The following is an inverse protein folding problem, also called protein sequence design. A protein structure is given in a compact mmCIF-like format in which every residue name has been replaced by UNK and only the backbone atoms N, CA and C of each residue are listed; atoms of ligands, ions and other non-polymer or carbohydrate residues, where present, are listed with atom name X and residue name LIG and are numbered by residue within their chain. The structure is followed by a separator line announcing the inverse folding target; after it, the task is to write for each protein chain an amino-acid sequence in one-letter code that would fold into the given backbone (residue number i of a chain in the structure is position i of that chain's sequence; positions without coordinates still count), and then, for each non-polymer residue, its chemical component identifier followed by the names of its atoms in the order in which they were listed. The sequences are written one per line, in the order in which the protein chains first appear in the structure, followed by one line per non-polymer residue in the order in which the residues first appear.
data_IF_555503440312
#
_entry.id   IF_555503440312
#
_cell.length_a   1.000
_cell.length_b   1.000
_cell.length_c   1.000
_cell.angle_alpha   90.00
_cell.angle_beta   90.00
_cell.angle_gamma   90.00
#
_symmetry.space_group_name_H-M   'P 1'
#
loop_
_entity.id
_entity.type
_entity.pdbx_description
1 polymer ?
#
# COMPACT_ATOMS: atom_id res chain seq x y z
N UNK A 1 4.64 -6.40 3.61
CA UNK A 1 3.75 -5.25 3.46
C UNK A 1 4.27 -4.14 2.65
N UNK A 2 4.00 -3.39 2.26
CA UNK A 2 4.27 -1.81 1.50
C UNK A 2 3.96 -1.02 1.69
N UNK A 3 4.53 0.34 1.67
CA UNK A 3 3.68 1.66 1.72
C UNK A 3 4.43 2.96 1.11
N UNK A 4 4.04 3.62 0.56
CA UNK A 4 4.83 4.95 -0.79
C UNK A 4 4.61 6.09 0.77
N UNK A 5 3.69 5.72 1.80
CA UNK A 5 3.50 6.88 2.87
C UNK A 5 4.77 6.75 4.00
N UNK A 6 5.91 6.72 3.42
CA UNK A 6 7.44 7.22 4.10
C UNK A 6 7.83 8.46 4.40
N UNK A 7 7.95 8.64 5.86
CA UNK A 7 8.67 10.29 6.15
C UNK A 7 10.26 10.32 5.78
N UNK A 8 11.19 10.57 5.04
CA UNK A 8 10.68 12.40 4.33
C UNK A 8 10.25 12.11 2.48
N UNK A 9 11.22 10.98 2.45
CA UNK A 9 11.48 10.40 1.11
C UNK A 9 9.87 10.28 -0.07
N UNK A 10 9.46 9.81 0.74
CA UNK A 10 8.17 8.88 0.32
C UNK A 10 8.48 7.66 -0.86
N UNK A 11 9.83 7.38 -0.58
CA UNK A 11 9.69 6.45 -1.39
C UNK A 11 9.16 5.14 -1.01
N UNK A 12 9.30 3.95 -1.62
CA UNK A 12 7.94 2.86 -1.64
C UNK A 12 8.84 2.04 -0.78
N UNK A 13 8.82 1.48 0.44
CA UNK A 13 9.25 1.17 1.28
C UNK A 13 8.80 -0.53 1.54
N UNK A 14 9.05 -1.26 1.67
CA UNK A 14 8.73 -2.79 1.66
C UNK A 14 9.15 -3.52 3.11
N UNK A 15 8.60 -4.50 3.83
CA UNK A 15 8.79 -4.99 4.73
C UNK A 15 8.38 -6.43 4.75
N UNK A 16 8.93 -7.67 5.42
CA UNK A 16 8.70 -8.94 5.02
C UNK A 16 9.81 -9.99 4.99
N UNK A 17 9.42 -11.51 5.01
CA UNK A 17 10.63 -12.46 5.70
C UNK A 17 10.83 -13.34 4.19
N UNK A 18 10.04 -13.16 3.16
CA UNK A 18 10.08 -13.49 1.73
C UNK A 18 10.07 -12.65 0.35
N UNK A 19 11.82 -12.78 -0.41
CA UNK A 19 11.59 -12.18 -1.23
C UNK A 19 10.29 -11.93 -2.41
N UNK A 20 9.65 -12.73 -3.06
CA UNK A 20 8.49 -12.74 -3.93
C UNK A 20 7.21 -12.12 -3.10
N UNK A 21 7.23 -11.88 -1.97
CA UNK A 21 6.36 -11.12 -1.62
C UNK A 21 6.66 -9.18 -0.93
N UNK A 22 7.97 -9.56 -1.00
CA UNK A 22 8.33 -8.06 -0.97
C UNK A 22 8.51 -7.62 -2.95
N UNK A 23 8.67 -8.32 -3.75
CA UNK A 23 8.58 -7.95 -5.07
C UNK A 23 7.16 -7.92 -5.79
N UNK A 24 6.43 -8.41 -4.89
CA UNK A 24 4.56 -8.52 -5.31
C UNK A 24 4.21 -7.46 -4.79
N UNK A 25 4.50 -7.07 -3.35
CA UNK A 25 3.99 -5.99 -2.40
C UNK A 25 4.21 -4.45 -3.15
N UNK A 26 5.67 -4.29 -3.62
CA UNK A 26 6.23 -3.25 -4.68
C UNK A 26 5.46 -3.14 -5.65
N UNK A 27 5.23 -4.17 -6.56
CA UNK A 27 4.58 -4.23 -7.50
C UNK A 27 2.90 -3.88 -7.90
N UNK A 28 2.43 -4.19 -6.52
CA UNK A 28 0.96 -4.17 -6.22
C UNK A 28 1.51 -2.31 -6.05
N UNK A 29 2.45 -2.09 -5.25
CA UNK A 29 2.14 -0.46 -4.97
C UNK A 29 2.00 0.69 -6.21
N UNK A 30 2.88 -0.03 -6.98
CA UNK A 30 3.37 0.70 -8.90
C UNK A 30 2.22 0.70 -9.22
N UNK A 31 1.32 -0.72 -9.59
CA UNK A 31 0.71 -0.51 -10.48
C UNK A 31 -0.73 0.36 -9.64
N UNK A 32 -0.53 0.53 -8.37
CA UNK A 32 -2.16 1.41 -7.74
C UNK A 32 -1.45 2.98 -7.71
N UNK A 33 -0.14 3.28 -8.63
CA UNK A 33 0.15 4.44 -8.34
C UNK A 33 0.37 5.28 -6.72
N UNK A 34 0.60 4.15 -6.14
CA UNK A 34 0.89 4.23 -4.21
C UNK A 34 0.10 3.83 -3.33
N UNK A 35 0.07 3.88 -1.98
CA UNK A 35 -0.85 3.53 -1.52
C UNK A 35 0.20 2.73 -0.27
N UNK A 36 -1.04 1.77 0.56
CA UNK A 36 -0.22 0.86 1.59
C UNK A 36 -1.01 -0.47 1.12
N UNK A 37 -0.13 -1.60 1.10
CA UNK A 37 -0.34 -3.13 1.11
C UNK A 37 -0.07 -4.17 2.16
N UNK A 38 -1.00 -4.93 1.85
CA UNK A 38 -0.60 -6.24 2.50
C UNK A 38 -0.81 -7.33 1.97
N UNK A 39 0.27 -8.35 2.10
CA UNK A 39 -0.22 -9.49 1.85
C UNK A 39 0.30 -10.45 2.41
N UNK A 40 -0.36 -12.18 2.33
CA UNK A 40 0.24 -13.15 2.70
C UNK A 40 0.14 -14.35 1.14
N UNK A 41 0.06 -15.82 1.94
CA UNK A 41 -0.13 -16.62 0.86
C UNK A 41 -1.94 -16.85 0.39
N UNK A 42 -2.87 -16.71 1.01
CA UNK A 42 -4.13 -16.02 1.21
C UNK A 42 -4.70 -15.20 0.37
N UNK A 43 -4.17 -13.94 0.62
CA UNK A 43 -4.64 -12.34 0.63
C UNK A 43 -4.04 -11.34 0.48
N UNK A 44 -4.61 -10.63 -0.41
CA UNK A 44 -3.94 -8.88 -0.56
C UNK A 44 -4.98 -8.32 -0.15
N UNK A 45 -4.40 -7.37 0.52
CA UNK A 45 -5.22 -5.70 0.45
C UNK A 45 -4.25 -4.81 -0.05
N UNK A 46 -5.36 -4.04 -0.22
CA UNK A 46 -4.35 -2.66 -1.24
C UNK A 46 -5.53 -1.56 -0.68
N UNK A 47 -5.03 -0.21 -0.32
CA UNK A 47 -5.62 1.01 -0.14
C UNK A 47 -4.78 2.15 -0.79
N UNK A 48 -5.56 2.19 -1.98
CA UNK A 48 -4.88 3.01 -3.06
C UNK A 48 -4.73 4.55 -2.47
N UNK A 49 -3.38 5.28 -2.46
CA UNK A 49 -2.94 6.53 -2.34
C UNK A 49 -2.61 7.45 -3.77
N UNK A 50 -3.55 7.17 -4.99
CA UNK A 50 -2.98 8.03 -6.27
C UNK A 50 -2.47 9.33 -6.19
N UNK A 51 -2.98 10.36 -4.99
CA UNK A 51 -2.36 11.49 -5.16
C UNK A 51 -1.05 11.58 -4.14
N UNK A 52 0.08 11.58 -5.32
CA UNK A 52 1.52 11.73 -5.05
C UNK A 52 1.92 10.55 -3.99
N UNK A 53 1.14 9.27 -3.95
CA UNK A 53 1.60 8.11 -3.19
C UNK A 53 1.20 8.65 -2.09
N UNK A 54 0.18 9.60 -1.29
CA UNK A 54 0.05 10.06 -0.30
C UNK A 54 -1.59 10.34 0.28
N UNK A 55 -2.15 10.71 -1.08
CA UNK A 55 -3.88 10.93 -0.76
C UNK A 55 -4.59 10.11 -1.48
N UNK A 56 -5.78 9.85 -1.15
CA UNK A 56 -7.08 9.44 -1.79
C UNK A 56 -7.89 10.74 -2.62
N UNK A 57 -8.93 9.96 -3.76
CA UNK A 57 -9.69 11.04 -3.69
C UNK A 57 -10.83 10.42 -3.24
N UNK A 58 -11.01 9.69 -2.54
CA UNK A 58 -12.27 8.86 -1.79
C UNK A 58 -12.99 9.54 -0.83
N UNK A 59 -14.07 9.79 -0.46
CA UNK A 59 -14.70 10.27 1.13
C UNK A 59 -13.75 9.77 2.44
N UNK A 60 -13.07 10.81 3.02
CA UNK A 60 -12.71 10.51 4.23
C UNK A 60 -13.32 9.13 5.13
N UNK A 61 -14.41 8.55 5.34
CA UNK A 61 -14.88 7.79 6.24
C UNK A 61 -15.05 6.30 4.92
N UNK A 62 -14.61 6.55 3.36
CA UNK A 62 -15.07 5.08 2.77
C UNK A 62 -12.83 4.58 3.01
N UNK A 63 -12.17 5.68 2.67
CA UNK A 63 -10.50 5.33 3.10
C UNK A 63 -10.57 4.79 4.32
N UNK A 64 -11.03 5.95 5.62
CA UNK A 64 -10.68 5.13 7.08
C UNK A 64 -11.26 3.63 6.99
N UNK A 65 -12.12 3.58 6.50
CA UNK A 65 -12.78 1.85 6.45
C UNK A 65 -11.34 0.70 5.56
N UNK A 66 -10.90 1.50 4.53
CA UNK A 66 -10.11 0.34 4.27
C UNK A 66 -8.95 0.38 5.05
N UNK A 67 -8.28 1.52 5.74
CA UNK A 67 -7.58 1.59 6.19
C UNK A 67 -7.69 0.67 7.57
N UNK A 68 -8.51 -0.07 8.07
CA UNK A 68 -9.06 -1.04 9.35
C UNK A 68 -9.20 -2.32 8.65
N UNK A 69 -9.46 -2.20 7.15
CA UNK A 69 -9.63 -3.54 7.04
C UNK A 69 -8.79 -4.87 7.02
N UNK A 70 -8.75 -5.86 8.02
CA UNK A 70 -8.02 -6.90 8.13
C UNK A 70 -8.21 -8.79 6.90
#
# INVERSE_FOLDING_TARGET
MGSTVAHDSHNIIVVGTNDEYLCRATNIIIENKGGLCALNNEKTIIMKLPGSGLMSTLPAKEIALQYIKK
#
